data_IF_136834693073
#
_entry.id   IF_136834693073
#
_cell.length_a   1.000
_cell.length_b   1.000
_cell.length_c   1.000
_cell.angle_alpha   90.00
_cell.angle_beta   90.00
_cell.angle_gamma   90.00
#
_symmetry.space_group_name_H-M   'P 1'
#
loop_
_entity.id
_entity.type
_entity.pdbx_description
1 polymer ?
#
# COMPACT_ATOMS: atom_id res chain seq x y z
N UNK A 1 76.79 27.37 -12.55
CA UNK A 1 76.30 27.05 -11.43
C UNK A 1 74.83 26.71 -11.64
N UNK A 2 74.33 25.47 -11.59
CA UNK A 2 73.09 25.23 -12.03
C UNK A 2 72.59 24.62 -11.08
N UNK A 3 71.35 24.99 -10.19
CA UNK A 3 70.64 24.82 -9.07
C UNK A 3 69.58 24.04 -9.84
N UNK A 4 69.38 22.76 -9.49
CA UNK A 4 68.12 21.64 -9.91
C UNK A 4 67.20 21.64 -8.37
N UNK A 5 66.42 22.45 -8.46
CA UNK A 5 65.12 21.97 -7.97
C UNK A 5 64.02 20.49 -8.11
N UNK A 6 63.87 19.82 -7.21
CA UNK A 6 63.50 18.70 -7.21
C UNK A 6 62.05 19.06 -7.18
N UNK A 7 61.10 18.95 -7.71
CA UNK A 7 59.41 18.89 -7.35
C UNK A 7 59.20 17.97 -6.91
N UNK A 8 58.57 17.42 -5.55
CA UNK A 8 58.14 16.13 -4.78
C UNK A 8 56.62 16.53 -5.39
N UNK A 9 55.60 15.64 -6.19
CA UNK A 9 54.73 15.51 -6.38
C UNK A 9 53.82 14.70 -5.15
N UNK A 10 53.16 14.97 -3.99
CA UNK A 10 52.36 14.20 -3.03
C UNK A 10 51.02 13.69 -3.94
N UNK A 11 51.24 12.32 -3.70
CA UNK A 11 50.43 11.50 -4.48
C UNK A 11 49.00 11.29 -3.14
N UNK A 12 47.98 11.94 -3.23
CA UNK A 12 47.05 11.65 -2.59
C UNK A 12 46.20 10.20 -2.32
N UNK A 13 46.05 9.43 -1.92
CA UNK A 13 46.28 8.28 -1.68
C UNK A 13 44.42 8.10 -1.55
N UNK A 14 43.64 7.89 -2.55
CA UNK A 14 42.03 7.67 -2.54
C UNK A 14 41.73 6.50 -1.73
N UNK A 15 41.43 6.32 -0.53
CA UNK A 15 40.90 5.71 0.05
C UNK A 15 39.64 5.22 -0.30
N UNK A 16 39.07 3.61 -0.22
CA UNK A 16 38.06 3.21 -0.71
C UNK A 16 36.93 4.13 0.65
N UNK A 17 35.97 4.54 -0.12
CA UNK A 17 34.65 4.84 0.41
C UNK A 17 34.11 3.30 1.12
N UNK A 18 34.10 3.04 2.21
CA UNK A 18 32.94 1.92 2.32
C UNK A 18 31.95 2.55 2.05
N UNK A 19 31.12 2.23 1.40
CA UNK A 19 29.24 2.51 1.10
C UNK A 19 28.33 1.89 2.16
N UNK A 20 28.54 2.53 3.50
CA UNK A 20 27.18 1.98 4.29
C UNK A 20 26.11 1.80 3.52
N UNK A 21 25.59 0.69 2.86
CA UNK A 21 24.33 0.43 2.47
C UNK A 21 23.31 0.25 3.70
N UNK A 22 22.54 0.64 3.96
CA UNK A 22 21.30 0.98 5.02
C UNK A 22 21.28 -1.08 4.92
N UNK A 23 21.05 -1.46 5.95
CA UNK A 23 20.67 -3.04 6.29
C UNK A 23 19.20 -2.27 5.63
N UNK A 24 19.05 -2.85 4.59
CA UNK A 24 17.53 -3.36 4.21
C UNK A 24 16.73 -4.59 4.91
N UNK A 25 16.22 -4.27 6.13
CA UNK A 25 15.26 -5.01 7.19
C UNK A 25 14.08 -5.32 6.47
N UNK A 26 14.38 -7.17 5.62
CA UNK A 26 13.64 -8.31 5.60
C UNK A 26 12.63 -7.80 4.54
N UNK A 27 12.45 -6.75 3.68
CA UNK A 27 11.28 -6.68 2.82
C UNK A 27 11.56 -7.35 1.58
N UNK A 28 10.90 -8.27 1.23
CA UNK A 28 10.89 -9.06 -0.57
C UNK A 28 10.26 -7.74 -1.01
N UNK A 29 11.09 -7.38 -2.05
CA UNK A 29 10.30 -6.65 -2.95
C UNK A 29 9.94 -7.59 -4.27
N UNK A 30 8.79 -7.08 -4.66
CA UNK A 30 8.00 -7.75 -5.87
C UNK A 30 8.89 -6.46 -7.03
N UNK A 31 9.53 -6.92 -7.80
CA UNK A 31 10.38 -6.14 -9.02
C UNK A 31 9.39 -5.75 -9.97
N UNK A 32 8.54 -4.28 -9.43
CA UNK A 32 7.71 -3.64 -10.47
C UNK A 32 7.77 -2.45 -10.23
N UNK A 33 7.78 -1.37 -11.53
CA UNK A 33 7.95 -0.16 -11.00
C UNK A 33 7.09 0.66 -10.20
N UNK A 34 6.12 0.28 -9.06
CA UNK A 34 5.43 0.35 -8.51
C UNK A 34 5.82 0.38 -6.30
N UNK A 35 5.81 0.82 -6.00
CA UNK A 35 5.98 1.47 -3.95
C UNK A 35 5.79 0.07 -3.47
N UNK A 36 5.54 -1.27 -4.27
CA UNK A 36 4.96 -2.56 -3.47
C UNK A 36 5.84 -3.46 -2.90
N UNK A 37 5.62 -3.63 -1.39
CA UNK A 37 6.33 -4.58 -0.81
C UNK A 37 5.24 -5.02 0.13
N UNK A 38 5.64 -6.52 0.51
CA UNK A 38 5.63 -7.65 1.07
C UNK A 38 5.87 -7.90 2.47
N UNK A 39 5.50 -7.91 3.47
CA UNK A 39 6.43 -7.90 4.83
C UNK A 39 6.46 -9.72 5.03
N UNK A 40 7.52 -10.13 5.86
CA UNK A 40 7.70 -11.33 6.19
C UNK A 40 6.64 -11.84 7.48
N UNK A 41 6.47 -12.70 7.86
CA UNK A 41 5.24 -12.83 8.71
C UNK A 41 5.24 -12.33 10.24
N UNK A 42 6.70 -12.35 10.44
CA UNK A 42 7.53 -11.86 11.78
C UNK A 42 7.80 -10.12 11.77
N UNK A 43 7.52 -9.38 10.65
CA UNK A 43 7.73 -8.03 10.69
C UNK A 43 6.47 -7.45 10.53
N UNK A 44 5.40 -8.29 10.48
CA UNK A 44 3.89 -7.42 10.19
C UNK A 44 3.22 -7.05 11.11
N UNK A 45 3.21 -5.55 10.95
CA UNK A 45 2.33 -4.63 12.05
C UNK A 45 1.06 -4.68 12.19
N UNK A 46 0.61 -4.98 13.39
CA UNK A 46 -1.59 -5.62 13.19
C UNK A 46 -1.55 -4.12 12.55
N UNK A 47 -2.43 -4.51 11.77
CA UNK A 47 -3.65 -3.53 11.42
C UNK A 47 -4.45 -2.73 12.31
N UNK A 48 -4.84 -1.48 12.52
CA UNK A 48 -5.60 -0.54 13.20
C UNK A 48 -7.38 -1.44 13.49
N UNK A 49 -7.84 -1.18 14.33
CA UNK A 49 -8.80 -1.39 14.03
C UNK A 49 -9.94 -0.21 14.22
N UNK A 50 -10.29 -0.12 12.79
CA UNK A 50 -11.37 0.86 12.11
C UNK A 50 -12.52 0.86 12.25
N UNK A 51 -13.42 1.92 12.77
CA UNK A 51 -14.92 1.48 12.30
C UNK A 51 -15.34 2.68 11.75
N UNK A 52 -16.35 2.81 11.05
CA UNK A 52 -17.33 3.91 10.33
C UNK A 52 -18.70 3.84 9.83
N UNK A 53 -19.09 4.53 9.16
CA UNK A 53 -20.34 4.51 8.27
C UNK A 53 -19.54 3.95 6.67
N UNK A 54 -20.00 3.09 6.11
CA UNK A 54 -20.08 3.01 4.61
C UNK A 54 -20.87 3.99 3.81
N UNK A 55 -20.11 4.48 2.79
CA UNK A 55 -21.25 5.34 1.39
C UNK A 55 -22.50 4.85 1.23
N UNK A 56 -23.04 3.52 1.47
CA UNK A 56 -24.57 3.17 1.51
C UNK A 56 -24.89 3.23 3.07
N UNK A 57 -24.54 4.02 3.76
CA UNK A 57 -24.99 4.68 5.25
C UNK A 57 -24.97 3.34 6.51
N UNK A 58 -24.23 2.17 5.73
CA UNK A 58 -24.43 1.28 6.69
C UNK A 58 -23.12 0.64 7.60
N UNK A 59 -23.20 0.85 9.17
CA UNK A 59 -22.06 0.56 9.92
C UNK A 59 -21.29 -0.71 9.67
N UNK A 60 -19.68 -0.64 9.56
CA UNK A 60 -18.65 -1.59 9.43
C UNK A 60 -17.39 -1.02 9.84
N UNK A 61 -16.73 -2.52 10.29
CA UNK A 61 -15.74 -2.42 11.17
C UNK A 61 -14.40 -3.15 10.24
N UNK A 62 -13.33 -2.79 10.13
CA UNK A 62 -12.52 -3.66 10.04
C UNK A 62 -12.24 -5.11 10.38
N UNK A 63 -12.50 -5.22 11.84
CA UNK A 63 -12.33 -6.22 12.74
C UNK A 63 -13.99 -7.29 12.36
N UNK A 64 -14.72 -7.00 11.40
CA UNK A 64 -15.41 -7.89 11.01
C UNK A 64 -14.77 -8.98 10.06
N UNK A 65 -14.18 -8.77 9.30
CA UNK A 65 -13.12 -9.32 8.78
C UNK A 65 -11.88 -10.49 9.04
N UNK A 66 -12.05 -10.51 10.28
CA UNK A 66 -10.96 -11.25 10.60
C UNK A 66 -11.21 -13.12 10.09
N UNK A 67 -10.14 -13.55 9.74
CA UNK A 67 -10.23 -14.91 9.25
C UNK A 67 -10.09 -14.91 8.05
N UNK A 68 -10.27 -13.45 7.18
CA UNK A 68 -10.25 -13.23 6.07
C UNK A 68 -9.18 -12.79 5.60
N UNK A 69 -8.17 -12.48 4.24
CA UNK A 69 -7.46 -11.52 3.80
C UNK A 69 -8.33 -9.77 3.03
N UNK A 70 -7.68 -9.14 3.99
CA UNK A 70 -8.27 -8.00 3.39
C UNK A 70 -7.27 -6.71 2.56
N UNK A 71 -8.05 -6.38 1.48
CA UNK A 71 -7.36 -5.85 0.39
C UNK A 71 -8.18 -4.13 0.71
N UNK A 72 -6.95 -3.24 1.61
CA UNK A 72 -7.89 -2.36 2.00
C UNK A 72 -6.94 -0.83 0.95
N UNK A 73 -8.36 -0.33 0.58
CA UNK A 73 -7.37 1.07 -0.23
C UNK A 73 -8.07 2.34 0.29
N UNK A 74 -7.30 3.08 0.35
CA UNK A 74 -7.28 4.60 0.76
C UNK A 74 -7.34 5.02 -0.73
N UNK A 75 -8.45 5.82 -0.61
CA UNK A 75 -8.65 6.31 -2.32
C UNK A 75 -9.43 7.77 -2.18
N UNK A 76 -9.86 8.48 -3.08
CA UNK A 76 -10.82 9.46 -3.00
C UNK A 76 -11.26 9.98 -5.05
N UNK A 77 -12.34 10.00 -5.18
CA UNK A 77 -13.13 10.73 -6.62
C UNK A 77 -11.70 11.20 -7.44
N UNK A 78 -11.49 12.42 -6.41
CA UNK A 78 -10.66 13.48 -7.22
C UNK A 78 -9.19 13.32 -7.62
N UNK A 79 -8.88 11.78 -6.86
CA UNK A 79 -7.65 11.38 -7.26
C UNK A 79 -7.26 10.72 -8.37
N UNK A 80 -6.51 11.10 -9.41
CA UNK A 80 -6.16 10.62 -10.73
C UNK A 80 -5.87 9.50 -10.52
N UNK A 81 -4.45 9.09 -10.16
CA UNK A 81 -3.85 7.76 -9.96
C UNK A 81 -4.87 6.65 -9.43
N UNK A 82 -5.94 6.90 -8.57
CA UNK A 82 -7.20 5.89 -8.54
C UNK A 82 -8.70 6.21 -9.32
N UNK A 83 -8.48 6.64 -9.82
CA UNK A 83 -8.80 6.56 -11.15
C UNK A 83 -8.32 5.14 -12.50
N UNK A 84 -7.11 5.86 -12.39
CA UNK A 84 -6.51 4.53 -12.99
C UNK A 84 -6.84 3.21 -12.30
N UNK A 85 -6.44 2.69 -11.37
CA UNK A 85 -6.07 1.92 -10.35
C UNK A 85 -7.82 1.27 -10.26
N UNK A 86 -8.78 2.07 -9.90
CA UNK A 86 -9.87 1.54 -10.25
C UNK A 86 -10.88 0.18 -10.84
N UNK A 87 -10.28 0.24 -12.26
CA UNK A 87 -11.04 -1.01 -13.07
C UNK A 87 -10.12 -2.58 -12.43
N UNK A 88 -8.58 -2.19 -12.05
CA UNK A 88 -7.51 -2.90 -11.33
C UNK A 88 -8.59 -3.55 -10.45
N UNK A 89 -8.66 -3.27 -9.23
CA UNK A 89 -9.12 -3.50 -7.82
C UNK A 89 -10.69 -4.07 -7.91
N UNK A 90 -11.67 -3.01 -8.68
CA UNK A 90 -13.12 -4.03 -9.30
C UNK A 90 -12.77 -5.39 -9.93
N UNK A 91 -12.01 -5.69 -10.94
CA UNK A 91 -11.69 -6.68 -11.09
C UNK A 91 -11.13 -7.67 -10.58
N UNK A 92 -10.27 -7.40 -9.29
CA UNK A 92 -9.33 -8.35 -8.60
C UNK A 92 -10.65 -8.93 -7.46
N UNK A 93 -11.42 -7.84 -7.04
CA UNK A 93 -12.40 -7.86 -5.93
C UNK A 93 -13.29 -8.95 -6.55
N UNK A 94 -13.89 -8.99 -7.70
CA UNK A 94 -14.38 -10.24 -8.17
C UNK A 94 -13.73 -12.17 -8.43
N UNK A 95 -12.29 -11.32 -9.13
CA UNK A 95 -11.78 -12.85 -9.11
C UNK A 95 -11.58 -13.44 -7.55
N UNK A 96 -11.26 -12.18 -6.57
CA UNK A 96 -10.73 -13.30 -4.89
C UNK A 96 -11.86 -13.50 -4.01
N UNK A 97 -13.04 -13.13 -4.76
CA UNK A 97 -14.40 -12.49 -3.85
C UNK A 97 -14.76 -14.41 -2.89
N UNK A 98 -14.68 -15.69 -3.88
CA UNK A 98 -14.71 -17.09 -3.53
C UNK A 98 -13.16 -17.69 -2.98
N UNK A 99 -12.33 -16.67 -3.13
CA UNK A 99 -10.72 -17.69 -2.29
C UNK A 99 -11.16 -16.83 -0.63
N UNK A 100 -11.46 -16.33 0.02
CA UNK A 100 -11.60 -15.73 1.25
C UNK A 100 -10.91 -14.23 1.06
N UNK A 101 -11.24 -13.69 0.28
CA UNK A 101 -10.36 -12.07 -0.09
C UNK A 101 -11.59 -11.07 -0.01
N UNK A 102 -11.44 -9.80 0.86
CA UNK A 102 -12.33 -9.01 1.13
C UNK A 102 -12.14 -7.82 0.79
N UNK A 103 -12.46 -6.92 -0.16
CA UNK A 103 -12.01 -5.92 -0.81
C UNK A 103 -12.48 -4.79 0.50
N UNK A 104 -11.92 -3.42 1.00
CA UNK A 104 -12.58 -2.41 1.46
C UNK A 104 -12.12 -1.03 1.35
N UNK A 105 -12.47 0.06 1.48
CA UNK A 105 -12.01 1.30 0.27
C UNK A 105 -11.84 2.10 1.81
N UNK A 106 -11.58 3.16 1.80
CA UNK A 106 -11.73 4.18 2.80
C UNK A 106 -11.42 5.18 1.98
N UNK A 107 -12.75 6.37 1.84
CA UNK A 107 -12.86 7.52 0.47
C UNK A 107 -12.95 8.25 1.59
N UNK A 108 -11.71 9.51 1.26
CA UNK A 108 -10.81 10.49 2.16
C UNK A 108 -11.23 11.83 1.62
N UNK A 109 -11.79 12.61 1.93
CA UNK A 109 -11.89 14.37 1.66
C UNK A 109 -12.84 14.40 0.42
N UNK A 110 -14.23 13.18 0.75
CA UNK A 110 -14.17 13.29 -0.58
C UNK A 110 -15.84 13.52 -0.12
N UNK A 111 -16.88 14.25 -1.32
CA UNK A 111 -17.86 13.80 -1.10
C UNK A 111 -18.82 12.86 -1.21
N UNK A 112 -20.21 12.13 -0.53
CA UNK A 112 -20.36 10.63 -0.66
C UNK A 112 -20.72 11.06 -2.13
N UNK A 113 -21.63 12.09 -2.61
CA UNK A 113 -22.27 11.80 -3.79
C UNK A 113 -21.13 11.48 -5.05
N UNK A 114 -19.83 12.39 -4.81
CA UNK A 114 -19.02 12.22 -6.06
C UNK A 114 -18.27 10.68 -5.25
N UNK A 115 -17.96 10.08 -4.57
CA UNK A 115 -17.43 9.09 -3.94
C UNK A 115 -18.46 7.93 -4.72
N UNK A 116 -19.87 8.23 -4.55
CA UNK A 116 -20.89 7.02 -5.24
C UNK A 116 -20.98 7.27 -6.45
N UNK A 117 -20.51 8.16 -7.29
CA UNK A 117 -20.50 8.08 -8.63
C UNK A 117 -19.34 7.50 -9.44
N UNK A 118 -18.25 7.68 -8.54
CA UNK A 118 -17.10 6.89 -9.15
C UNK A 118 -17.37 5.46 -8.73
N UNK A 119 -17.88 5.06 -8.10
CA UNK A 119 -18.00 3.41 -7.57
C UNK A 119 -18.89 2.90 -8.75
N UNK A 120 -19.92 3.60 -8.97
CA UNK A 120 -20.44 3.17 -9.57
C UNK A 120 -20.54 3.46 -11.43
N UNK A 121 -19.45 4.61 -11.67
CA UNK A 121 -18.53 4.21 -12.48
C UNK A 121 -17.80 3.51 -13.08
N UNK A 122 -16.71 3.30 -12.27
CA UNK A 122 -15.29 1.88 -12.26
C UNK A 122 -16.48 0.40 -12.07
N UNK A 123 -18.19 0.38 -11.74
CA UNK A 123 -18.13 -1.35 -11.34
C UNK A 123 -17.62 -1.35 -9.93
N UNK A 124 -17.20 -0.90 -8.72
CA UNK A 124 -16.82 -1.05 -7.88
C UNK A 124 -18.46 -1.90 -6.86
N UNK A 125 -17.85 -2.70 -6.35
CA UNK A 125 -19.15 -3.69 -5.74
C UNK A 125 -18.57 -3.68 -4.20
N UNK A 126 -17.45 -3.31 -3.65
CA UNK A 126 -16.75 -3.53 -2.28
C UNK A 126 -17.31 -2.62 -1.34
N UNK A 127 -17.81 -2.62 -0.43
CA UNK A 127 -17.94 -0.94 0.59
C UNK A 127 -16.73 -0.45 0.77
N UNK A 128 -17.03 1.17 1.01
CA UNK A 128 -16.16 2.17 1.35
C UNK A 128 -16.34 2.55 2.40
N UNK A 129 -15.75 2.83 3.59
CA UNK A 129 -16.09 3.95 4.50
C UNK A 129 -15.55 5.33 4.32
N UNK A 130 -16.63 6.38 4.10
CA UNK A 130 -16.78 7.50 4.44
C UNK A 130 -15.77 7.81 5.19
N UNK A 131 -14.39 8.99 4.88
CA UNK A 131 -13.75 9.32 6.09
C UNK A 131 -13.26 10.87 5.29
N UNK A 132 -14.51 11.93 5.45
CA UNK A 132 -13.96 12.92 5.13
C UNK A 132 -12.93 13.75 6.19
N UNK A 133 -12.81 13.52 6.74
CA UNK A 133 -11.81 14.07 7.98
C UNK A 133 -10.35 13.69 7.85
N UNK A 134 -10.06 12.62 7.46
CA UNK A 134 -8.49 11.97 7.33
C UNK A 134 -8.47 10.74 9.06
N UNK A 135 -9.66 10.70 9.59
CA UNK A 135 -9.40 10.05 11.15
C UNK A 135 -9.20 8.80 10.72
N UNK A 136 -9.81 7.73 9.81
CA UNK A 136 -9.87 6.64 10.02
C UNK A 136 -8.15 6.61 8.81
N UNK A 137 -8.00 7.22 8.16
CA UNK A 137 -6.49 7.22 7.03
C UNK A 137 -5.71 7.83 8.62
N UNK A 138 -5.65 8.70 9.09
CA UNK A 138 -4.65 8.98 10.08
C UNK A 138 -4.52 8.15 11.04
N UNK A 139 -5.08 6.84 11.58
CA UNK A 139 -5.00 5.80 12.55
C UNK A 139 -3.89 4.37 11.73
N UNK A 140 -3.66 4.54 10.30
CA UNK A 140 -2.66 4.27 9.37
C UNK A 140 -1.28 4.87 9.56
N UNK A 141 -1.65 5.91 9.98
CA UNK A 141 0.13 7.21 10.14
C UNK A 141 1.35 6.26 9.73
N UNK A 142 1.45 5.14 10.52
CA UNK A 142 2.89 4.55 10.68
C UNK A 142 3.03 3.39 9.39
N UNK A 143 1.88 3.29 8.25
CA UNK A 143 2.03 2.50 7.35
C UNK A 143 1.75 3.21 6.14
N UNK A 144 1.03 4.26 6.41
CA UNK A 144 0.08 4.70 5.28
C UNK A 144 0.56 6.63 5.61
N UNK A 145 1.26 7.30 4.29
CA UNK A 145 1.70 8.68 4.79
C UNK A 145 0.28 9.16 4.33
N UNK A 146 0.20 10.39 5.38
CA UNK A 146 -0.93 11.13 5.43
C UNK A 146 -1.09 12.20 4.35
N UNK A 147 -2.49 11.70 3.81
CA UNK A 147 -2.51 12.29 2.06
C UNK A 147 -2.06 11.40 1.00
N UNK A 148 -1.72 10.27 1.00
CA UNK A 148 -0.55 9.27 0.43
C UNK A 148 -1.81 8.71 -0.37
N UNK A 149 -2.03 9.27 -1.61
CA UNK A 149 -3.47 7.74 -1.70
C UNK A 149 -3.15 7.87 -2.92
N UNK A 150 -3.08 6.73 -4.13
CA UNK A 150 -3.95 5.41 -3.40
C UNK A 150 -2.90 5.11 -2.92
N UNK A 151 -3.17 4.50 -1.68
CA UNK A 151 -2.21 3.69 -0.94
C UNK A 151 -2.95 1.92 -1.03
N UNK A 152 -2.89 1.15 -1.44
CA UNK A 152 -3.17 -0.39 -1.07
C UNK A 152 -2.73 -1.12 0.03
N UNK A 153 -3.38 -1.67 1.13
CA UNK A 153 -2.89 -2.60 2.02
C UNK A 153 -3.32 -3.75 2.06
N UNK A 154 -2.93 -5.06 2.30
CA UNK A 154 -3.11 -6.15 2.23
C UNK A 154 -2.91 -6.42 3.34
N UNK A 155 -3.85 -7.11 4.43
CA UNK A 155 -4.22 -7.24 5.73
C UNK A 155 -4.31 -9.13 5.81
N UNK A 156 -3.53 -10.07 6.52
CA UNK A 156 -3.67 -10.92 6.53
C UNK A 156 -4.84 -11.91 7.33
N UNK A 157 -5.48 -13.04 7.38
CA UNK A 157 -6.19 -13.47 8.43
C UNK A 157 -6.26 -13.26 10.01
N UNK A 158 -4.81 -13.22 10.45
CA UNK A 158 -4.79 -12.65 11.52
C UNK A 158 -4.96 -11.03 12.29
N UNK A 159 -5.00 -10.19 11.15
CA UNK A 159 -4.74 -9.08 10.99
C UNK A 159 -4.16 -8.36 11.41
N UNK A 160 -3.00 -8.17 10.82
CA UNK A 160 -1.94 -7.82 10.41
C UNK A 160 -1.71 -7.63 8.89
N UNK A 161 -0.90 -6.04 8.76
CA UNK A 161 -0.64 -5.91 7.58
C UNK A 161 1.09 -6.54 7.01
N UNK A 162 0.18 -7.37 6.17
CA UNK A 162 1.16 -8.45 5.01
C UNK A 162 1.85 -7.88 3.73
N UNK A 163 0.91 -6.28 3.33
CA UNK A 163 1.73 -6.12 2.05
C UNK A 163 1.18 -4.82 2.29
N UNK A 164 2.42 -3.48 1.29
CA UNK A 164 1.42 -2.40 1.04
C UNK A 164 1.92 -1.96 -0.56
N UNK A 165 1.52 -1.53 -1.34
CA UNK A 165 1.20 -0.51 -2.50
C UNK A 165 0.99 0.77 -2.12
N UNK A 166 2.67 1.46 -2.39
CA UNK A 166 2.53 3.30 -1.96
C UNK A 166 2.47 3.43 -4.17
N UNK A 167 0.94 4.19 -3.96
CA UNK A 167 1.06 4.67 -5.32
C UNK A 167 -0.21 3.75 -6.46
N UNK A 168 -0.61 3.53 -7.57
CA UNK A 168 -1.02 3.49 -8.54
C UNK A 168 -1.13 1.89 -8.96
N UNK A 169 -2.12 0.58 -8.11
CA UNK A 169 -1.66 -0.48 -7.80
C UNK A 169 -2.39 -1.18 -9.27
N UNK A 170 -1.18 -1.76 -10.28
CA UNK A 170 -1.05 -2.76 -11.32
C UNK A 170 -2.07 -3.58 -11.18
N UNK A 171 -2.65 -4.03 -12.06
CA UNK A 171 -3.70 -5.42 -12.31
C UNK A 171 -2.15 -6.68 -11.51
N UNK A 172 -1.38 -7.04 -12.27
CA UNK A 172 0.08 -7.55 -12.43
C UNK A 172 0.16 -7.65 -10.92
N UNK A 173 0.98 -6.88 -10.39
CA UNK A 173 1.53 -6.67 -8.96
C UNK A 173 0.47 -6.96 -7.83
N UNK A 174 -0.86 -6.71 -7.91
CA UNK A 174 -1.30 -7.04 -6.97
C UNK A 174 -2.21 -8.31 -6.77
N UNK A 175 -2.16 -8.58 -8.51
CA UNK A 175 -2.47 -9.95 -8.50
C UNK A 175 -1.53 -11.09 -7.91
N UNK A 176 -0.12 -10.71 -8.19
CA UNK A 176 0.86 -11.71 -7.40
C UNK A 176 0.99 -11.36 -6.54
N UNK A 177 0.52 -10.69 -5.24
CA UNK A 177 0.75 -10.51 -3.92
C UNK A 177 -0.41 -11.15 -3.06
N UNK A 178 -1.38 -11.12 -4.28
CA UNK A 178 -2.75 -11.95 -3.54
C UNK A 178 -2.74 -13.12 -3.66
N UNK A 179 -2.10 -13.77 -4.93
CA UNK A 179 -1.80 -14.84 -4.89
C UNK A 179 -0.54 -15.37 -3.78
N UNK A 180 0.00 -14.87 -3.92
CA UNK A 180 1.31 -15.47 -2.14
C UNK A 180 0.21 -15.44 -0.91
N UNK A 181 -0.08 -14.52 -0.34
CA UNK A 181 -0.95 -14.01 0.74
C UNK A 181 -1.67 -15.36 1.00
N UNK A 182 -2.90 -15.53 -0.34
CA UNK A 182 -3.37 -16.74 -0.11
C UNK A 182 -3.18 -17.81 -0.52
N UNK A 183 -1.80 -18.39 -0.87
CA UNK A 183 -1.47 -19.64 -0.90
C UNK A 183 -0.54 -19.86 0.49
N UNK A 184 -0.01 -19.03 0.65
CA UNK A 184 0.75 -18.79 2.37
C UNK A 184 -0.12 -18.96 3.09
N UNK A 185 -1.59 -19.24 3.49
CA UNK A 185 -2.47 -18.97 4.84
C UNK A 185 -2.98 -20.47 5.14
N UNK A 186 -1.96 -21.44 5.31
CA UNK A 186 -2.10 -22.52 5.51
C UNK A 186 -1.63 -22.94 6.98
#
# INVERSE_FOLDING_TARGET
>A
MAVAGSLAVSACASGPIAANTPKSNGASFVTGNTGAQMFKPGDRPAAPDISGTTLSGSKLSLSAYRGTVVVLNFWGSWCSPCRAEAPTLAALSQKYASRGVRFLGIDIRDSPASAEAFMRDYGIRYPSLNDPSDELALAFRGTVSPGGIPTTLLIDRSGHIAGRIIGESSYSGLNAMLADITAGSS
#
